data_IF_791822237922
#
_entry.id   IF_791822237922
#
_cell.length_a   1.000
_cell.length_b   1.000
_cell.length_c   1.000
_cell.angle_alpha   90.00
_cell.angle_beta   90.00
_cell.angle_gamma   90.00
#
_symmetry.space_group_name_H-M   'P 1'
#
loop_
_entity.id
_entity.type
_entity.pdbx_description
1 polymer ?
#
# COMPACT_ATOMS: atom_id res chain seq x y z
N UNK A 1 13.37 -3.64 4.53
CA UNK A 1 11.51 -4.52 5.08
C UNK A 1 11.64 -4.46 3.54
N UNK A 2 10.54 -5.70 3.49
CA UNK A 2 9.53 -5.77 2.45
C UNK A 2 8.07 -5.87 2.62
N UNK A 3 7.60 -4.53 3.45
CA UNK A 3 6.48 -4.25 3.81
C UNK A 3 6.14 -2.49 3.98
N UNK A 4 4.76 -2.58 3.81
CA UNK A 4 4.95 -0.79 3.68
C UNK A 4 3.94 -0.13 5.47
N UNK A 5 3.36 -1.58 5.75
CA UNK A 5 3.49 -1.01 6.99
C UNK A 5 4.25 -0.28 7.83
N UNK A 6 3.48 0.36 8.84
CA UNK A 6 4.72 1.61 10.32
C UNK A 6 4.63 0.35 11.03
N UNK A 7 3.61 0.43 11.38
CA UNK A 7 3.36 -0.88 12.68
C UNK A 7 4.49 -1.51 12.48
N UNK A 8 4.21 -2.29 11.27
CA UNK A 8 5.86 -3.72 11.71
C UNK A 8 7.10 -2.73 11.71
N UNK A 9 6.78 -1.92 10.63
CA UNK A 9 8.54 -1.06 10.89
C UNK A 9 8.91 -0.46 12.24
N UNK A 10 8.00 -0.09 12.94
CA UNK A 10 8.38 1.13 14.29
C UNK A 10 8.26 -0.64 15.56
N UNK A 11 7.47 -1.76 15.02
CA UNK A 11 7.86 -3.07 15.93
C UNK A 11 9.46 -3.36 15.92
N UNK A 12 10.10 -3.30 14.78
CA UNK A 12 11.38 -3.91 14.46
C UNK A 12 12.36 -3.22 15.22
N UNK A 13 11.98 -1.38 14.51
CA UNK A 13 13.40 -0.37 14.93
C UNK A 13 13.11 -0.49 16.66
N UNK A 14 11.88 -0.23 17.25
CA UNK A 14 12.26 -0.42 19.00
C UNK A 14 12.39 -1.81 19.40
N UNK A 15 12.68 -2.75 18.70
CA UNK A 15 13.45 -3.60 19.56
C UNK A 15 14.87 -3.40 19.27
N UNK A 16 15.58 -2.46 19.32
CA UNK A 16 16.91 -2.32 18.77
C UNK A 16 17.31 -2.83 17.28
N UNK A 17 16.58 -2.88 16.30
CA UNK A 17 17.12 -3.84 15.04
C UNK A 17 16.96 -2.48 13.88
N UNK A 18 17.95 -1.66 13.22
CA UNK A 18 17.85 -0.90 12.38
C UNK A 18 17.07 -1.47 11.37
N UNK A 19 16.48 -0.73 10.14
CA UNK A 19 16.09 -1.21 9.07
C UNK A 19 16.79 0.08 8.20
N UNK A 20 17.69 -0.74 7.17
CA UNK A 20 18.58 0.51 6.69
C UNK A 20 17.80 0.74 5.77
N UNK A 21 16.75 -0.30 5.07
CA UNK A 21 16.32 -0.24 3.50
C UNK A 21 14.76 -0.32 3.47
N UNK A 22 14.06 0.04 2.91
CA UNK A 22 12.30 -0.37 2.72
C UNK A 22 12.12 -0.01 1.09
N UNK A 23 11.25 -1.37 0.96
CA UNK A 23 11.26 -1.59 -0.54
C UNK A 23 9.36 -1.57 -0.24
N UNK A 24 8.70 -1.12 -1.03
CA UNK A 24 7.49 -0.76 -1.33
C UNK A 24 6.83 -2.04 -2.09
N UNK A 25 5.99 -2.79 -2.03
CA UNK A 25 5.45 -3.37 -2.99
C UNK A 25 5.48 -3.15 -4.54
N UNK A 26 6.19 -3.62 -5.22
CA UNK A 26 6.26 -3.04 -6.71
C UNK A 26 4.88 -3.49 -7.46
N UNK A 27 4.24 -2.55 -8.14
CA UNK A 27 3.09 -1.99 -8.67
C UNK A 27 2.67 -3.73 -9.61
N UNK A 28 3.09 -3.72 -9.90
CA UNK A 28 2.82 -5.03 -10.83
C UNK A 28 2.45 -5.94 -10.01
N UNK A 29 2.93 -6.25 -8.69
CA UNK A 29 2.88 -7.44 -7.82
C UNK A 29 1.65 -7.25 -6.67
N UNK A 30 0.69 -5.82 -7.18
CA UNK A 30 -0.42 -5.39 -6.71
C UNK A 30 -1.58 -6.42 -7.49
N UNK A 31 -2.25 -7.31 -6.98
CA UNK A 31 -3.78 -7.67 -7.65
C UNK A 31 -4.45 -6.21 -8.15
N UNK A 32 -5.31 -6.50 -8.87
CA UNK A 32 -6.53 -5.41 -9.15
C UNK A 32 -7.16 -5.29 -8.30
N UNK A 33 -7.74 -6.25 -7.30
CA UNK A 33 -9.16 -6.17 -6.50
C UNK A 33 -8.21 -4.97 -5.27
N UNK A 34 -6.82 -5.25 -5.25
CA UNK A 34 -6.02 -4.98 -3.81
C UNK A 34 -5.33 -3.78 -4.04
N UNK A 35 -6.19 -3.21 -5.23
CA UNK A 35 -5.63 -1.45 -5.69
C UNK A 35 -6.10 -0.61 -4.28
N UNK A 36 -7.38 -0.57 -4.94
CA UNK A 36 -8.16 0.29 -3.24
C UNK A 36 -8.04 0.40 -2.10
N UNK A 37 -7.60 -0.86 -1.59
CA UNK A 37 -7.03 -1.19 -0.22
C UNK A 37 -5.62 -0.47 0.20
N UNK A 38 -4.68 -0.76 -0.90
CA UNK A 38 -3.53 -0.43 -0.79
C UNK A 38 -3.11 1.23 -0.97
N UNK A 39 -3.96 1.83 -1.77
CA UNK A 39 -3.79 3.26 -2.53
C UNK A 39 -4.88 4.11 -1.01
N UNK A 40 -5.62 3.26 -0.50
CA UNK A 40 -6.12 3.86 1.03
C UNK A 40 -5.54 4.07 1.96
N UNK A 41 -4.72 2.64 2.27
CA UNK A 41 -3.82 2.76 3.38
C UNK A 41 -2.36 3.60 3.00
N UNK A 42 -2.11 3.49 1.75
CA UNK A 42 -0.79 4.81 1.09
C UNK A 42 -1.40 6.39 1.65
N UNK A 43 -2.62 6.51 1.27
CA UNK A 43 -3.04 7.87 1.66
C UNK A 43 -3.16 7.87 3.15
N UNK A 44 -3.32 6.42 4.11
CA UNK A 44 -3.33 6.62 5.62
C UNK A 44 -2.00 6.94 5.95
N UNK A 45 -0.57 6.57 5.49
CA UNK A 45 0.49 7.00 5.74
C UNK A 45 1.59 5.94 5.63
N UNK A 46 0.83 4.49 5.14
CA UNK A 46 1.90 3.50 4.56
C UNK A 46 2.57 4.01 3.71
N UNK A 47 4.10 3.35 3.92
CA UNK A 47 5.11 4.06 3.07
C UNK A 47 5.27 3.31 1.49
N UNK A 48 5.52 4.21 1.17
CA UNK A 48 5.46 4.06 -0.62
C UNK A 48 6.96 4.74 -1.02
N UNK A 49 7.28 4.54 -2.06
CA UNK A 49 8.21 5.50 -2.46
C UNK A 49 7.63 6.18 -3.94
N UNK A 50 6.32 6.01 -4.64
CA UNK A 50 5.46 6.54 -5.60
C UNK A 50 4.44 7.27 -4.93
N UNK A 51 3.27 7.65 -5.97
CA UNK A 51 2.71 9.05 -5.73
C UNK A 51 1.74 8.40 -4.80
N UNK A 52 1.83 9.73 -3.69
CA UNK A 52 0.03 9.61 -2.42
C UNK A 52 -0.84 10.55 -2.92
N UNK A 53 -1.82 10.07 -3.02
CA UNK A 53 -3.00 10.55 -3.79
C UNK A 53 -3.74 11.70 -2.47
N UNK A 54 -4.20 12.66 -3.03
CA UNK A 54 -5.29 13.20 -2.21
C UNK A 54 -6.79 12.22 -2.08
N UNK A 55 -7.23 13.11 -1.02
CA UNK A 55 -8.57 12.84 -0.50
C UNK A 55 -9.90 12.63 -2.33
N UNK A 56 -9.60 13.62 -3.11
CA UNK A 56 -10.47 13.50 -3.92
C UNK A 56 -9.84 12.71 -5.16
N UNK A 57 -8.50 12.65 -5.42
CA UNK A 57 -8.25 11.39 -6.50
C UNK A 57 -8.21 9.73 -5.23
N UNK A 58 -8.56 9.74 -4.14
CA UNK A 58 -8.82 8.68 -4.26
C UNK A 58 -10.37 8.24 -3.71
N UNK A 59 -11.21 9.09 -3.79
CA UNK A 59 -12.71 8.86 -4.20
C UNK A 59 -13.06 8.53 -5.41
N UNK A 60 -12.51 8.59 -6.36
CA UNK A 60 -12.12 7.88 -7.62
C UNK A 60 -12.07 7.02 -8.13
N UNK A 61 -11.27 6.10 -6.90
CA UNK A 61 -10.66 5.03 -6.83
C UNK A 61 -12.03 3.99 -6.81
N UNK A 62 -11.53 2.83 -7.92
CA UNK A 62 -12.91 1.90 -7.99
C UNK A 62 -12.34 0.70 -8.30
N UNK A 63 -12.62 -0.47 -7.55
CA UNK A 63 -12.04 -1.42 -7.43
C UNK A 63 -12.48 -2.47 -8.79
N UNK A 64 -12.63 -3.67 -8.74
CA UNK A 64 -12.90 -4.93 -10.00
C UNK A 64 -14.30 -4.59 -9.75
N UNK A 65 -14.70 -4.89 -10.89
CA UNK A 65 -16.83 -5.05 -11.48
C UNK A 65 -17.01 -6.05 -10.90
N UNK A 66 -18.28 -5.83 -10.70
CA UNK A 66 -18.81 -7.49 -10.51
C UNK A 66 -19.12 -8.47 -11.77
N UNK A 67 -19.25 -7.53 -13.44
CA UNK A 67 -18.76 -8.86 -14.32
C UNK A 67 -17.09 -9.08 -14.36
N UNK A 68 -15.94 -8.62 -13.36
CA UNK A 68 -14.87 -9.09 -13.75
C UNK A 68 -15.07 -10.68 -12.55
N UNK A 69 -15.58 -11.34 -12.20
CA UNK A 69 -15.86 -12.26 -11.48
C UNK A 69 -16.34 -13.07 -12.42
N UNK A 70 -17.05 -13.05 -13.27
CA UNK A 70 -17.53 -14.45 -13.53
C UNK A 70 -17.03 -14.97 -15.11
N UNK A 71 -15.82 -14.71 -15.41
CA UNK A 71 -15.35 -15.76 -16.69
C UNK A 71 -13.95 -16.05 -16.55
#
# INVERSE_FOLDING_TARGET
MLSMSNMKHDAIVEQGIPILERVPIPDEMIPPDSRVEIDAKIAAGYFTTGAVMSEEELSGVKGRTWDDVVH
#
